data_IF_439526195536
#
_entry.id   IF_439526195536
#
_cell.length_a   1.000
_cell.length_b   1.000
_cell.length_c   1.000
_cell.angle_alpha   90.00
_cell.angle_beta   90.00
_cell.angle_gamma   90.00
#
_symmetry.space_group_name_H-M   'P 1'
#
loop_
_entity.id
_entity.type
_entity.pdbx_description
1 polymer ?
#
# COMPACT_ATOMS: atom_id res chain seq x y z
N UNK A 1 6.13 -23.83 -14.12
CA UNK A 1 6.35 -23.58 -12.56
C UNK A 1 6.18 -22.37 -12.30
N UNK A 2 4.40 -21.77 -12.16
CA UNK A 2 4.06 -20.80 -11.48
C UNK A 2 4.50 -19.85 -10.83
N UNK A 3 5.33 -19.45 -10.43
CA UNK A 3 5.38 -18.57 -8.81
C UNK A 3 4.03 -18.46 -8.52
N UNK A 4 3.64 -18.85 -7.55
CA UNK A 4 2.08 -18.42 -7.17
C UNK A 4 2.59 -17.48 -6.39
N UNK A 5 0.77 -16.69 -7.08
CA UNK A 5 1.13 -15.06 -6.91
C UNK A 5 0.82 -14.66 -5.28
N UNK A 6 1.95 -14.23 -4.59
CA UNK A 6 1.65 -13.52 -3.45
C UNK A 6 1.15 -11.97 -3.95
N UNK A 7 -0.21 -12.30 -3.82
CA UNK A 7 -0.91 -11.89 -4.71
C UNK A 7 -1.00 -10.60 -3.31
N UNK A 8 -0.98 -10.56 -2.56
CA UNK A 8 -0.91 -9.96 -0.83
C UNK A 8 0.67 -9.18 -0.99
N UNK A 9 1.17 -7.87 -1.49
CA UNK A 9 2.29 -7.61 -0.33
C UNK A 9 2.25 -7.78 1.02
N UNK A 10 3.20 -8.09 1.46
CA UNK A 10 3.38 -7.71 3.22
C UNK A 10 3.28 -6.42 3.39
N UNK A 11 2.98 -5.95 4.78
CA UNK A 11 2.58 -4.83 5.67
C UNK A 11 2.74 -4.61 6.86
N UNK A 12 3.92 -3.62 7.12
CA UNK A 12 4.41 -3.13 8.48
C UNK A 12 3.03 -3.20 9.16
N UNK A 13 3.33 -3.43 10.57
CA UNK A 13 1.99 -2.92 11.70
C UNK A 13 1.73 -1.36 11.51
N UNK A 14 2.79 -0.50 11.49
CA UNK A 14 2.53 0.77 11.15
C UNK A 14 2.08 1.18 9.83
N UNK A 15 2.23 0.95 8.89
CA UNK A 15 2.02 1.04 7.44
C UNK A 15 0.13 0.55 7.64
N UNK A 16 -0.10 -0.84 8.42
CA UNK A 16 -1.44 -1.01 8.54
C UNK A 16 -2.21 0.18 9.61
N UNK A 17 -1.43 0.90 10.32
CA UNK A 17 -2.44 1.71 11.47
C UNK A 17 -2.50 3.13 10.36
N UNK A 18 -1.47 3.32 9.81
CA UNK A 18 -1.96 4.47 8.68
C UNK A 18 -2.95 4.14 7.80
N UNK A 19 -3.11 2.85 7.24
CA UNK A 19 -4.29 2.60 5.89
C UNK A 19 -5.40 2.60 6.98
N UNK A 20 -5.52 2.50 8.02
CA UNK A 20 -6.75 3.05 8.73
C UNK A 20 -7.31 3.86 9.46
N UNK A 21 -6.10 4.29 9.51
CA UNK A 21 -6.73 6.58 9.71
C UNK A 21 -7.00 6.99 8.33
N UNK A 22 -7.11 5.79 7.32
CA UNK A 22 -7.97 6.95 6.05
C UNK A 22 -9.34 6.31 6.22
N UNK A 23 -10.45 7.09 6.16
CA UNK A 23 -11.93 6.81 5.96
C UNK A 23 -12.19 5.75 5.13
N UNK A 24 -13.41 4.55 5.56
CA UNK A 24 -13.61 3.87 5.32
C UNK A 24 -13.95 3.66 3.79
N UNK A 25 -14.46 4.45 2.96
CA UNK A 25 -14.82 4.70 1.83
C UNK A 25 -13.92 4.90 0.90
N UNK A 26 -12.89 5.41 1.38
CA UNK A 26 -11.59 5.47 0.30
C UNK A 26 -10.74 4.66 0.94
N UNK A 27 -10.44 4.06 1.51
CA UNK A 27 -9.56 3.17 2.21
C UNK A 27 -9.12 1.89 1.10
N UNK A 28 -9.96 1.25 0.62
CA UNK A 28 -9.91 0.48 -1.16
C UNK A 28 -8.95 1.34 -1.98
N UNK A 29 -9.60 2.12 -1.95
CA UNK A 29 -8.68 3.00 -3.46
C UNK A 29 -7.12 3.24 -3.02
N UNK A 30 -7.35 3.82 -1.72
CA UNK A 30 -5.82 4.19 -0.86
C UNK A 30 -4.77 3.12 -1.15
N UNK A 31 -5.41 1.71 -0.36
CA UNK A 31 -4.45 0.12 -0.36
C UNK A 31 -4.18 -0.09 -1.57
N UNK A 32 -4.89 -0.05 -2.82
CA UNK A 32 -4.72 -0.45 -4.34
C UNK A 32 -3.44 0.70 -4.71
N UNK A 33 -3.50 1.71 -4.83
CA UNK A 33 -2.80 3.05 -5.05
C UNK A 33 -0.80 2.82 -4.09
N UNK A 34 -1.24 2.45 -2.71
CA UNK A 34 -0.16 2.32 -2.10
C UNK A 34 0.74 0.80 -2.52
N UNK A 35 -0.11 -0.48 -3.04
CA UNK A 35 0.23 -1.60 -3.52
C UNK A 35 0.53 -1.61 -4.60
N UNK A 36 0.63 -0.46 -5.54
CA UNK A 36 0.82 -0.35 -6.82
C UNK A 36 2.27 0.53 -6.72
N UNK A 37 2.46 1.46 -6.05
CA UNK A 37 3.85 2.17 -5.91
C UNK A 37 4.62 0.84 -5.05
N UNK A 38 4.02 0.04 -4.06
CA UNK A 38 5.50 -1.03 -4.03
C UNK A 38 6.01 -1.84 -5.29
N UNK A 39 4.77 -2.12 -5.97
CA UNK A 39 5.43 -3.26 -6.81
C UNK A 39 5.81 -2.38 -7.53
N UNK A 40 5.65 -1.07 -8.23
CA UNK A 40 6.57 -0.69 -9.43
C UNK A 40 7.84 -0.30 -8.41
N UNK A 41 8.25 -0.08 -7.13
CA UNK A 41 9.62 -0.25 -6.44
C UNK A 41 9.86 -1.26 -6.67
N UNK A 42 9.55 -3.00 -6.98
CA UNK A 42 9.69 -3.76 -6.76
C UNK A 42 9.97 -4.27 -5.25
N UNK A 43 9.04 -3.81 -4.26
CA UNK A 43 8.97 -3.96 -2.72
C UNK A 43 8.15 -5.25 -2.57
N UNK A 44 8.17 -6.19 -2.02
CA UNK A 44 7.35 -7.12 -1.26
C UNK A 44 6.57 -6.64 0.12
N UNK A 45 7.28 -5.74 0.48
CA UNK A 45 6.80 -4.88 1.58
C UNK A 45 6.23 -3.57 2.07
N UNK A 46 4.96 -3.25 2.08
CA UNK A 46 4.64 -2.39 2.03
C UNK A 46 4.97 -1.56 3.49
N UNK A 47 5.98 -0.11 3.80
CA UNK A 47 6.16 0.48 4.67
C UNK A 47 5.35 1.57 4.67
N UNK A 48 5.55 2.34 6.24
CA UNK A 48 4.89 3.83 6.14
C UNK A 48 5.21 4.43 5.25
N UNK A 49 6.62 4.65 4.39
CA UNK A 49 6.96 5.48 3.33
C UNK A 49 6.36 5.00 2.61
N UNK A 50 5.55 4.11 1.63
CA UNK A 50 4.92 3.93 0.74
C UNK A 50 3.67 4.61 0.60
N UNK A 51 3.21 4.47 2.51
CA UNK A 51 1.67 4.55 2.48
C UNK A 51 1.62 6.56 2.70
N UNK A 52 2.82 7.29 3.15
CA UNK A 52 3.01 8.78 3.11
C UNK A 52 3.14 8.82 1.44
N UNK A 53 4.12 8.27 1.06
CA UNK A 53 4.09 8.59 -0.42
C UNK A 53 2.69 8.49 -1.45
N UNK A 54 1.93 8.06 -1.39
CA UNK A 54 0.28 7.65 -1.14
C UNK A 54 -0.57 8.88 -1.38
N UNK A 55 -0.31 9.02 -0.31
CA UNK A 55 -0.60 10.59 0.54
C UNK A 55 -0.66 11.49 -0.71
N UNK A 56 0.67 11.94 -0.39
CA UNK A 56 0.93 13.08 -1.26
C UNK A 56 0.78 13.25 -2.48
N UNK A 57 0.59 12.05 -3.21
CA UNK A 57 0.46 11.74 -4.65
C UNK A 57 -1.45 12.17 -4.71
N UNK A 58 -1.82 11.99 -3.57
CA UNK A 58 -3.77 12.11 -4.00
C UNK A 58 -4.12 13.38 -3.54
N UNK A 59 -3.35 14.17 -2.80
CA UNK A 59 -3.59 15.41 -2.29
C UNK A 59 -3.41 16.64 -3.64
N UNK A 60 -3.23 16.41 -4.91
CA UNK A 60 -3.31 17.11 -5.81
C UNK A 60 -4.55 16.62 -6.43
#
# INVERSE_FOLDING_TARGET
>A
MRDYLNENLRWTPEAKAKLKSIPFFVRSQARQRIEQIARAANLDVVTVEIVEKARVEYGQ
#
